data_IF_359915749257
#
_entry.id   IF_359915749257
#
_cell.length_a   1.000
_cell.length_b   1.000
_cell.length_c   1.000
_cell.angle_alpha   90.00
_cell.angle_beta   90.00
_cell.angle_gamma   90.00
#
_symmetry.space_group_name_H-M   'P 1'
#
loop_
_entity.id
_entity.type
_entity.pdbx_description
1 polymer ?
#
# COMPACT_ATOMS: atom_id res chain seq x y z
N UNK A 1 26.34 -0.11 5.16
CA UNK A 1 25.41 0.98 5.10
C UNK A 1 23.96 0.59 4.72
N UNK A 2 23.49 -0.16 3.72
CA UNK A 2 22.59 -1.06 3.15
C UNK A 2 21.17 -1.30 4.58
N UNK A 3 21.90 -1.10 5.80
CA UNK A 3 20.86 -1.76 7.17
C UNK A 3 20.39 -0.34 7.34
N UNK A 4 21.07 1.14 7.36
CA UNK A 4 20.45 1.83 7.69
C UNK A 4 19.40 2.33 6.99
N UNK A 5 19.68 2.07 5.64
CA UNK A 5 18.17 2.36 4.78
C UNK A 5 17.54 1.60 4.80
N UNK A 6 17.53 0.39 5.08
CA UNK A 6 16.32 -0.38 5.58
C UNK A 6 15.38 -0.16 6.42
N UNK A 7 16.10 0.68 7.98
CA UNK A 7 15.54 1.14 8.60
C UNK A 7 14.54 2.40 8.55
N UNK A 8 15.44 3.29 8.21
CA UNK A 8 14.41 4.71 7.63
C UNK A 8 13.22 4.07 6.83
N UNK A 9 13.49 2.85 5.72
CA UNK A 9 12.55 2.58 4.88
C UNK A 9 11.26 2.12 5.68
N UNK A 10 11.55 1.49 6.44
CA UNK A 10 10.44 0.92 7.37
C UNK A 10 9.46 1.44 8.46
N UNK A 11 10.34 3.09 9.08
CA UNK A 11 9.47 3.62 9.95
C UNK A 11 8.00 4.32 9.53
N UNK A 12 8.06 4.57 7.86
CA UNK A 12 6.73 5.02 7.54
C UNK A 12 5.69 3.81 7.29
N UNK A 13 6.13 2.79 7.23
CA UNK A 13 5.61 1.64 7.14
C UNK A 13 4.60 1.32 8.28
N UNK A 14 5.20 1.39 9.83
CA UNK A 14 4.91 1.27 10.82
C UNK A 14 3.98 2.31 11.24
N UNK A 15 4.13 3.91 10.54
CA UNK A 15 3.64 5.09 11.28
C UNK A 15 2.43 5.64 10.63
N UNK A 16 2.25 5.27 9.49
CA UNK A 16 0.93 5.33 8.32
C UNK A 16 -0.01 4.70 8.90
N UNK A 17 -0.40 3.32 9.57
CA UNK A 17 -1.02 3.01 10.33
C UNK A 17 -1.60 3.14 11.80
N UNK A 18 -0.37 3.57 12.27
CA UNK A 18 -0.39 4.34 13.72
C UNK A 18 -1.09 6.05 13.56
N UNK A 19 -0.50 6.21 12.75
CA UNK A 19 -1.34 7.74 12.73
C UNK A 19 -2.73 7.87 12.10
N UNK A 20 -2.86 6.54 11.33
CA UNK A 20 -4.34 6.44 10.91
C UNK A 20 -5.03 6.28 11.62
N UNK A 21 -4.96 5.49 12.65
CA UNK A 21 -5.78 4.96 13.34
C UNK A 21 -6.16 6.21 14.46
N UNK A 22 -5.18 6.00 15.13
CA UNK A 22 -4.85 7.45 16.14
C UNK A 22 -5.44 8.91 15.73
N UNK A 23 -5.44 9.39 14.35
CA UNK A 23 -5.40 10.94 14.11
C UNK A 23 -6.95 10.63 13.36
N UNK A 24 -7.71 9.53 13.59
CA UNK A 24 -9.29 9.78 13.23
C UNK A 24 -9.81 10.93 14.29
N UNK A 25 -9.35 11.68 15.32
CA UNK A 25 -10.07 12.60 15.45
C UNK A 25 -9.76 13.78 15.00
N UNK A 26 -10.80 14.08 13.95
CA UNK A 26 -11.53 15.55 13.74
C UNK A 26 -10.64 16.82 13.51
N UNK A 27 -9.50 16.80 12.90
CA UNK A 27 -8.81 17.83 11.81
C UNK A 27 -7.34 17.30 11.51
N UNK A 28 -7.27 15.84 10.64
CA UNK A 28 -6.38 15.56 9.80
C UNK A 28 -7.16 16.05 8.27
N UNK A 29 -8.05 16.91 8.11
CA UNK A 29 -8.82 16.74 6.67
C UNK A 29 -8.20 17.60 6.17
N UNK A 30 -7.02 18.56 6.31
CA UNK A 30 -6.36 19.58 5.56
C UNK A 30 -5.64 18.91 4.61
N UNK A 31 -4.96 18.07 5.01
CA UNK A 31 -3.76 17.73 3.95
C UNK A 31 -4.17 16.56 2.94
N UNK A 32 -5.27 15.60 2.83
CA UNK A 32 -6.09 14.94 1.75
C UNK A 32 -6.89 15.87 1.45
N UNK A 33 -7.96 16.45 1.69
CA UNK A 33 -8.91 17.46 1.01
C UNK A 33 -8.34 18.31 0.42
N UNK A 34 -7.66 18.97 0.24
CA UNK A 34 -7.22 20.27 -0.28
C UNK A 34 -6.16 20.03 -1.65
N UNK A 35 -6.08 18.90 -1.86
CA UNK A 35 -5.36 18.28 -3.17
C UNK A 35 -6.00 17.54 -3.67
N UNK A 36 -7.43 17.05 -3.50
CA UNK A 36 -7.71 15.81 -3.91
C UNK A 36 -8.72 16.36 -5.32
N UNK A 37 -7.43 16.87 -6.59
CA UNK A 37 -8.51 17.16 -7.68
C UNK A 37 -9.64 16.36 -8.12
N UNK A 38 -10.75 16.73 -8.40
CA UNK A 38 -11.56 15.72 -9.23
C UNK A 38 -11.13 15.01 -10.46
N UNK A 39 -11.25 13.37 -9.81
CA UNK A 39 -10.77 12.26 -10.82
C UNK A 39 -10.62 12.68 -12.10
N UNK A 40 -9.79 13.26 -12.44
CA UNK A 40 -9.71 13.38 -14.05
C UNK A 40 -8.92 12.45 -14.85
N UNK A 41 -10.19 12.36 -16.03
CA UNK A 41 -9.70 11.35 -16.78
C UNK A 41 -10.33 9.92 -16.32
N UNK A 42 -10.16 9.07 -16.78
CA UNK A 42 -10.99 6.82 -16.93
C UNK A 42 -11.52 6.85 -15.42
N UNK A 43 -10.49 7.29 -14.53
CA UNK A 43 -11.19 7.02 -12.54
C UNK A 43 -11.93 8.07 -12.59
N UNK A 44 -12.70 8.85 -13.63
CA UNK A 44 -13.70 9.90 -12.77
C UNK A 44 -15.21 9.36 -13.82
N UNK A 45 -14.68 8.39 -14.52
CA UNK A 45 -15.97 8.02 -15.35
C UNK A 45 -16.64 6.74 -14.62
N UNK A 46 -16.24 5.84 -14.38
CA UNK A 46 -17.00 4.90 -13.55
C UNK A 46 -15.76 4.33 -12.21
N UNK A 47 -16.54 4.12 -11.25
CA UNK A 47 -15.34 3.43 -10.13
C UNK A 47 -14.60 1.89 -10.69
N UNK A 48 -15.35 0.95 -11.37
CA UNK A 48 -14.76 -0.20 -11.90
C UNK A 48 -13.45 0.60 -12.53
N UNK A 49 -13.29 1.88 -13.35
CA UNK A 49 -11.81 1.97 -14.32
C UNK A 49 -11.07 2.60 -13.49
N UNK A 50 -11.59 3.17 -12.05
CA UNK A 50 -10.22 3.26 -11.16
C UNK A 50 -9.72 1.95 -10.85
N UNK A 51 -10.12 0.87 -10.33
CA UNK A 51 -9.57 -0.23 -10.02
C UNK A 51 -8.87 -1.05 -11.07
N UNK A 52 -9.48 -1.21 -12.27
CA UNK A 52 -8.50 -1.44 -13.24
C UNK A 52 -7.19 -0.84 -13.70
N UNK A 53 -7.28 0.21 -13.42
CA UNK A 53 -6.50 1.65 -13.71
C UNK A 53 -5.28 1.37 -12.48
N UNK A 54 -5.52 1.02 -11.47
CA UNK A 54 -4.64 0.56 -10.17
C UNK A 54 -3.98 -0.18 -10.13
N UNK A 55 -4.23 -1.92 -10.97
CA UNK A 55 -3.59 -3.09 -11.29
C UNK A 55 -2.36 -2.70 -11.36
N UNK A 56 -1.60 -1.79 -12.51
CA UNK A 56 -0.01 -1.94 -12.45
C UNK A 56 0.76 -0.87 -11.62
N UNK A 57 -0.16 -0.27 -10.60
CA UNK A 57 0.90 0.59 -9.72
C UNK A 57 0.61 -0.68 -8.88
N UNK A 58 -0.26 -1.75 -8.19
CA UNK A 58 -0.25 -3.03 -7.43
C UNK A 58 1.19 -3.69 -7.75
N UNK A 59 1.27 -4.11 -9.01
CA UNK A 59 2.22 -5.09 -9.83
C UNK A 59 3.47 -4.59 -9.55
N UNK A 60 3.91 -3.15 -9.86
CA UNK A 60 5.17 -2.32 -9.73
C UNK A 60 5.39 -2.31 -7.69
N UNK A 61 4.65 -2.09 -6.79
CA UNK A 61 4.85 -2.12 -5.46
C UNK A 61 5.23 -3.77 -5.46
N UNK A 62 4.94 -4.38 -5.68
CA UNK A 62 5.55 -6.02 -5.52
C UNK A 62 6.56 -6.43 -6.07
N UNK A 63 7.01 -5.61 -7.10
CA UNK A 63 8.45 -6.14 -8.31
C UNK A 63 9.86 -6.53 -7.09
N UNK A 64 10.25 -6.74 -6.09
CA UNK A 64 11.22 -7.27 -6.01
C UNK A 64 11.76 -8.63 -5.47
N UNK A 65 10.69 -9.44 -5.79
CA UNK A 65 11.14 -10.54 -4.99
C UNK A 65 12.47 -11.62 -6.06
N UNK A 66 12.52 -11.15 -7.32
CA UNK A 66 13.73 -11.59 -8.28
C UNK A 66 15.05 -11.14 -7.78
N UNK A 67 15.14 -10.31 -7.25
CA UNK A 67 16.38 -9.74 -6.70
C UNK A 67 16.72 -10.83 -5.47
N UNK A 68 16.28 -11.62 -4.84
CA UNK A 68 16.35 -12.41 -3.43
C UNK A 68 16.33 -13.58 -4.31
N UNK A 69 15.55 -14.03 -5.62
CA UNK A 69 16.20 -15.03 -6.62
C UNK A 69 17.40 -15.33 -7.25
N UNK A 70 18.02 -14.31 -7.37
CA UNK A 70 19.37 -14.01 -7.74
C UNK A 70 20.57 -14.33 -6.94
N UNK A 71 20.11 -14.06 -5.11
CA UNK A 71 21.31 -14.58 -4.28
C UNK A 71 21.13 -15.78 -3.89
N UNK A 72 19.79 -16.93 -4.50
CA UNK A 72 19.94 -18.42 -4.22
C UNK A 72 21.24 -18.82 -4.28
N UNK A 73 22.07 -18.71 -5.19
CA UNK A 73 23.49 -19.69 -5.56
C UNK A 73 24.45 -19.50 -4.75
N UNK A 74 24.21 -18.19 -3.95
CA UNK A 74 25.08 -18.03 -2.43
C UNK A 74 24.72 -18.48 -1.38
N UNK A 75 23.77 -18.95 -1.12
CA UNK A 75 23.13 -19.73 -0.36
C UNK A 75 23.67 -21.04 0.74
N UNK A 76 23.89 -20.63 2.44
CA UNK A 76 24.32 -21.98 2.77
C UNK A 76 23.18 -23.08 2.43
N UNK A 77 21.85 -22.46 2.69
CA UNK A 77 20.81 -23.38 2.62
C UNK A 77 19.82 -23.04 1.56
N UNK A 78 19.66 -23.22 0.39
CA UNK A 78 18.99 -22.84 -0.73
C UNK A 78 17.45 -23.34 -0.81
N UNK A 79 17.27 -24.29 -0.42
CA UNK A 79 16.04 -25.58 -0.33
C UNK A 79 15.02 -24.35 0.73
N UNK A 80 15.72 -23.10 1.24
CA UNK A 80 14.66 -22.93 2.57
C UNK A 80 14.07 -21.29 2.04
N UNK A 81 14.97 -21.07 0.69
CA UNK A 81 14.42 -20.12 0.05
C UNK A 81 13.08 -19.66 -0.68
N UNK A 82 12.37 -20.66 -1.07
CA UNK A 82 10.87 -20.89 -1.16
C UNK A 82 9.90 -20.17 -0.05
N UNK A 83 10.09 -20.94 0.60
CA UNK A 83 9.57 -20.64 2.13
C UNK A 83 9.56 -19.40 2.76
N UNK A 84 11.28 -18.71 2.39
CA UNK A 84 11.52 -17.73 3.13
C UNK A 84 10.45 -16.48 2.32
N UNK A 85 10.67 -17.29 1.24
CA UNK A 85 9.70 -15.92 -0.12
C UNK A 85 8.52 -15.77 0.23
N UNK A 86 8.00 -16.89 0.56
CA UNK A 86 6.27 -17.25 0.80
C UNK A 86 5.80 -16.49 1.96
N UNK A 87 6.84 -16.94 3.16
CA UNK A 87 6.49 -15.23 4.33
C UNK A 87 6.76 -14.10 3.94
N UNK A 88 7.82 -13.87 3.28
CA UNK A 88 7.87 -12.33 2.75
C UNK A 88 6.61 -11.74 2.34
N UNK A 89 6.80 -12.56 0.99
CA UNK A 89 5.53 -11.70 0.63
C UNK A 89 4.09 -11.83 1.53
N UNK A 90 3.63 -12.95 2.20
CA UNK A 90 2.55 -12.48 3.28
C UNK A 90 2.82 -11.57 4.52
N UNK A 91 4.00 -11.13 4.86
CA UNK A 91 4.18 -9.85 5.52
C UNK A 91 3.90 -9.02 4.89
N UNK A 92 4.76 -8.66 3.78
CA UNK A 92 4.53 -7.85 2.62
C UNK A 92 2.73 -7.12 2.17
N UNK A 93 2.36 -8.29 2.26
CA UNK A 93 0.63 -8.07 1.93
C UNK A 93 0.05 -7.79 3.43
N UNK A 94 0.25 -8.43 4.49
CA UNK A 94 -0.59 -7.86 6.03
C UNK A 94 -0.26 -6.26 6.00
N UNK A 95 0.77 -5.94 5.58
CA UNK A 95 1.55 -4.14 5.89
C UNK A 95 0.76 -3.69 5.06
N UNK A 96 0.33 -3.62 3.46
CA UNK A 96 0.23 -2.96 2.79
C UNK A 96 -1.69 -3.17 3.01
N UNK A 97 -2.16 -4.23 3.68
CA UNK A 97 -3.85 -4.20 4.08
C UNK A 97 -3.90 -3.48 5.25
N UNK A 98 -2.49 -3.14 6.02
CA UNK A 98 -2.65 -2.50 7.32
C UNK A 98 -2.91 -1.34 7.28
N UNK A 99 -2.04 -0.41 5.98
CA UNK A 99 -1.82 0.74 5.51
C UNK A 99 -3.19 1.29 4.93
N UNK A 100 -3.75 0.33 3.98
CA UNK A 100 -5.31 0.60 3.44
C UNK A 100 -6.07 0.93 4.48
N UNK A 101 -6.21 -0.06 5.77
CA UNK A 101 -7.07 0.07 7.04
C UNK A 101 -7.13 1.47 7.18
N UNK A 102 -5.83 1.80 7.50
CA UNK A 102 -5.79 2.82 8.37
C UNK A 102 -5.99 4.23 7.26
N UNK A 103 -5.83 4.28 6.08
CA UNK A 103 -6.03 4.96 5.35
C UNK A 103 -7.45 5.45 5.26
N UNK A 104 -8.45 3.80 5.23
CA UNK A 104 -9.69 4.01 5.19
C UNK A 104 -10.27 4.93 6.28
N UNK A 105 -9.79 4.60 7.46
CA UNK A 105 -10.36 4.94 8.63
C UNK A 105 -10.39 6.26 8.74
N UNK A 106 -9.06 7.05 8.23
CA UNK A 106 -8.74 7.74 8.42
C UNK A 106 -8.85 9.25 7.70
N UNK A 107 -9.82 8.95 6.18
CA UNK A 107 -9.68 9.26 5.23
C UNK A 107 -11.78 9.60 5.11
N UNK A 108 -12.46 10.68 5.10
CA UNK A 108 -13.21 11.53 4.39
C UNK A 108 -14.24 11.34 3.50
N UNK A 109 -13.18 10.81 2.35
CA UNK A 109 -14.05 10.38 0.94
C UNK A 109 -13.11 9.30 0.52
N UNK A 110 -13.74 8.18 -0.16
CA UNK A 110 -12.95 6.66 -0.90
C UNK A 110 -13.20 5.63 0.01
N UNK A 111 -14.28 5.42 0.78
CA UNK A 111 -14.86 4.39 1.29
C UNK A 111 -16.04 3.87 0.99
N UNK A 112 -15.84 2.33 1.22
CA UNK A 112 -16.93 1.40 0.50
C UNK A 112 -18.03 2.22 0.41
N UNK A 113 -18.47 2.87 1.08
CA UNK A 113 -20.04 3.56 1.04
C UNK A 113 -19.99 4.03 -0.27
N UNK A 114 -18.83 5.05 -0.43
CA UNK A 114 -18.87 6.16 -1.64
C UNK A 114 -18.70 5.08 -2.97
N UNK A 115 -18.55 4.13 -2.97
CA UNK A 115 -18.10 3.27 -4.18
C UNK A 115 -19.51 2.84 -4.62
N UNK A 116 -20.37 2.98 -4.11
CA UNK A 116 -21.60 2.34 -4.15
C UNK A 116 -22.57 3.51 -4.50
N UNK A 117 -22.06 5.11 -4.09
CA UNK A 117 -23.09 6.06 -4.87
C UNK A 117 -22.57 6.75 -6.30
N UNK A 118 -23.65 6.42 -6.43
CA UNK A 118 -23.49 6.96 -8.30
C UNK A 118 -23.25 8.37 -8.21
N UNK A 119 -22.38 8.57 -9.34
CA UNK A 119 -22.50 10.27 -9.50
C UNK A 119 -23.59 10.38 -9.76
N UNK A 120 -23.91 11.64 -8.67
CA UNK A 120 -24.86 13.21 -9.36
C UNK A 120 -24.51 13.17 -10.31
#
# INVERSE_FOLDING_TARGET
MQWVFTVVKFLPILMVPIFGFIGSNSNIQTLTEANLEKPVGLGGVAPAIGIIGSIPAIFFAFDGFYAVGSIKENMRQPKKLGPALVIGIAIITGAYLLISAGLFTSSPTGTAGDILKLPE
#
